data_IF_872281064878
#
_entry.id   IF_872281064878
#
_cell.length_a   1.000
_cell.length_b   1.000
_cell.length_c   1.000
_cell.angle_alpha   90.00
_cell.angle_beta   90.00
_cell.angle_gamma   90.00
#
_symmetry.space_group_name_H-M   'P 1'
#
loop_
_entity.id
_entity.type
_entity.pdbx_description
1 polymer ?
#
# COMPACT_ATOMS: atom_id res chain seq x y z
N UNK A 1 -22.10 4.86 33.10
CA UNK A 1 -20.75 3.97 32.14
C UNK A 1 -20.42 4.49 30.91
N UNK A 2 -19.35 5.30 30.80
CA UNK A 2 -18.99 5.92 28.85
C UNK A 2 -17.91 4.91 28.54
N UNK A 3 -18.00 4.01 27.55
CA UNK A 3 -16.92 3.04 27.40
C UNK A 3 -16.28 4.26 25.66
N UNK A 4 -15.30 4.67 26.40
CA UNK A 4 -14.33 5.68 25.28
C UNK A 4 -14.22 4.77 23.73
N UNK A 5 -13.86 5.14 22.82
CA UNK A 5 -14.06 4.41 21.62
C UNK A 5 -13.22 3.05 21.29
N UNK A 6 -14.24 2.39 20.64
CA UNK A 6 -13.53 0.68 20.42
C UNK A 6 -12.15 1.39 19.56
N UNK A 7 -10.86 1.21 19.85
CA UNK A 7 -10.01 1.37 19.02
C UNK A 7 -9.44 -0.02 19.05
N UNK A 8 -10.56 -0.81 18.40
CA UNK A 8 -10.20 -2.09 17.94
C UNK A 8 -8.77 -2.39 17.59
N UNK A 9 -8.02 -3.26 18.66
CA UNK A 9 -6.83 -3.66 18.82
C UNK A 9 -6.70 -4.66 17.35
N UNK A 10 -6.45 -4.43 16.07
CA UNK A 10 -5.95 -4.40 15.34
C UNK A 10 -4.73 -5.91 15.49
N UNK A 11 -5.10 -6.87 16.00
CA UNK A 11 -4.67 -8.32 16.12
C UNK A 11 -3.01 -8.35 15.07
N UNK A 12 -1.84 -7.74 15.48
CA UNK A 12 -0.99 -7.40 14.40
C UNK A 12 -0.49 -8.61 14.03
N UNK A 13 -0.88 -9.56 14.03
CA UNK A 13 -0.38 -11.04 13.45
C UNK A 13 -1.32 -11.49 12.10
N UNK A 14 -2.82 -11.26 12.30
CA UNK A 14 -3.61 -11.15 11.10
C UNK A 14 -3.87 -9.78 10.00
N UNK A 15 -3.12 -9.04 10.04
CA UNK A 15 -2.94 -7.84 9.12
C UNK A 15 -2.21 -7.21 8.15
N UNK A 16 -3.22 -6.91 6.76
CA UNK A 16 -2.25 -7.06 6.00
C UNK A 16 -0.97 -5.98 5.54
N UNK A 17 -0.37 -6.06 5.32
CA UNK A 17 0.75 -4.81 5.13
C UNK A 17 1.28 -5.02 3.95
N UNK A 18 1.96 -3.87 3.74
CA UNK A 18 2.45 -3.64 2.71
C UNK A 18 4.66 -3.73 2.93
N UNK A 19 4.86 -4.91 1.97
CA UNK A 19 6.38 -5.23 1.83
C UNK A 19 6.81 -5.07 0.75
N UNK A 20 8.29 -4.98 0.62
CA UNK A 20 8.75 -5.31 -0.49
C UNK A 20 8.71 -4.15 -1.30
N UNK A 21 9.34 -2.81 -0.49
CA UNK A 21 9.39 -1.23 -1.04
C UNK A 21 9.94 -1.58 -2.68
N UNK A 22 9.85 -1.16 -4.05
CA UNK A 22 10.78 -0.95 -4.76
C UNK A 22 9.91 0.57 -5.44
N UNK A 23 11.43 1.09 -5.89
CA UNK A 23 11.30 2.52 -6.89
C UNK A 23 11.47 1.91 -7.72
N UNK A 24 10.03 1.81 -8.67
CA UNK A 24 10.26 1.64 -10.25
C UNK A 24 10.39 2.18 -11.33
N UNK A 25 11.10 3.59 -10.82
CA UNK A 25 11.71 4.79 -11.66
C UNK A 25 10.88 5.69 -12.27
N UNK A 26 11.36 7.11 -12.34
CA UNK A 26 10.42 7.84 -13.23
C UNK A 26 9.06 7.43 -13.88
N UNK A 27 7.80 7.73 -13.77
CA UNK A 27 6.79 7.72 -14.81
C UNK A 27 7.24 8.22 -16.63
N UNK A 28 7.59 9.40 -16.79
CA UNK A 28 8.58 9.93 -17.92
C UNK A 28 10.04 10.38 -17.76
N UNK A 29 10.43 10.52 -18.56
CA UNK A 29 11.75 11.44 -17.85
C UNK A 29 11.42 13.11 -18.40
N UNK A 30 11.47 13.61 -17.23
CA UNK A 30 10.93 15.58 -17.39
C UNK A 30 9.21 15.39 -16.68
N UNK A 31 9.12 14.46 -16.49
CA UNK A 31 7.52 14.28 -15.84
C UNK A 31 7.45 14.82 -14.26
N UNK A 32 8.59 14.63 -13.45
CA UNK A 32 8.51 14.84 -12.53
C UNK A 32 7.41 13.73 -11.07
N UNK A 33 7.53 12.94 -11.66
CA UNK A 33 6.65 11.50 -11.13
C UNK A 33 7.59 10.00 -11.25
N UNK A 34 7.78 9.34 -9.86
CA UNK A 34 8.29 8.45 -10.06
C UNK A 34 7.26 7.35 -9.69
N UNK A 35 7.06 5.88 -9.84
CA UNK A 35 6.14 4.77 -9.48
C UNK A 35 7.41 4.06 -8.39
N UNK A 36 6.28 3.68 -7.11
CA UNK A 36 6.65 2.89 -6.25
C UNK A 36 5.50 1.75 -6.27
N UNK A 37 6.37 0.69 -5.95
CA UNK A 37 5.38 -0.71 -5.44
C UNK A 37 5.59 -1.43 -4.46
N UNK A 38 4.63 -1.38 -3.70
CA UNK A 38 4.83 -2.72 -2.70
C UNK A 38 3.97 -3.85 -2.93
N UNK A 39 4.54 -5.00 -2.45
CA UNK A 39 3.50 -6.01 -2.29
C UNK A 39 2.43 -6.11 -1.14
N UNK A 40 1.54 -6.70 -1.90
CA UNK A 40 0.66 -6.53 -0.18
C UNK A 40 1.26 -8.34 0.08
N UNK A 41 1.87 -8.25 1.97
CA UNK A 41 1.46 -9.47 2.32
C UNK A 41 0.90 -9.94 3.57
N UNK A 42 0.96 -10.99 3.98
CA UNK A 42 -0.29 -11.25 4.97
C UNK A 42 -1.66 -11.58 4.71
N UNK A 43 -1.78 -11.32 3.02
CA UNK A 43 -3.09 -11.48 2.81
C UNK A 43 -3.64 -13.08 2.74
N UNK A 44 -4.74 -13.09 3.21
CA UNK A 44 -5.63 -14.50 3.73
C UNK A 44 -6.20 -14.82 2.11
N UNK A 45 -5.45 -16.39 2.41
CA UNK A 45 -6.51 -16.97 1.09
C UNK A 45 -7.85 -17.09 0.93
N UNK A 46 -8.46 -16.24 -0.24
CA UNK A 46 -9.83 -16.21 0.04
C UNK A 46 -10.30 -14.74 0.00
N UNK A 47 -9.19 -13.99 0.69
CA UNK A 47 -9.53 -12.98 0.90
C UNK A 47 -10.38 -11.61 -0.48
N UNK A 48 -11.04 -10.64 -0.35
CA UNK A 48 -10.84 -9.79 -1.43
C UNK A 48 -10.04 -8.90 -1.72
N UNK A 49 -8.83 -8.84 -2.09
CA UNK A 49 -7.06 -8.41 -2.19
C UNK A 49 -7.57 -6.91 -2.54
N UNK A 50 -8.34 -6.52 -3.72
CA UNK A 50 -8.87 -5.46 -4.00
C UNK A 50 -9.71 -4.74 -2.78
N UNK A 51 -10.05 -5.27 -1.76
CA UNK A 51 -10.82 -4.07 -0.87
C UNK A 51 -9.62 -4.18 0.11
N UNK A 52 -9.08 -4.92 0.34
CA UNK A 52 -7.58 -5.21 1.33
C UNK A 52 -6.28 -3.90 0.74
N UNK A 53 -6.32 -4.29 -0.56
CA UNK A 53 -5.23 -2.93 -1.65
C UNK A 53 -5.55 -1.80 -1.13
N UNK A 54 -7.33 -1.44 -1.42
CA UNK A 54 -7.71 -0.06 -1.13
C UNK A 54 -7.36 0.54 0.43
N UNK A 55 -7.83 -0.52 1.62
CA UNK A 55 -7.78 -0.08 2.57
C UNK A 55 -6.91 -0.06 3.44
N UNK A 56 -5.42 -0.56 3.47
CA UNK A 56 -4.48 -0.93 3.82
C UNK A 56 -3.67 -0.11 3.89
N UNK A 57 -3.02 0.61 5.13
CA UNK A 57 -2.44 2.14 4.83
C UNK A 57 -1.50 1.79 4.63
N UNK A 58 -0.44 2.80 4.39
CA UNK A 58 0.99 2.48 4.39
C UNK A 58 1.86 3.95 4.31
N UNK A 59 2.89 4.00 4.76
CA UNK A 59 3.85 5.08 4.71
C UNK A 59 5.40 4.82 4.26
N UNK A 60 5.54 6.10 3.62
CA UNK A 60 6.59 6.44 2.84
C UNK A 60 7.35 7.46 2.65
N UNK A 61 8.49 7.68 2.61
CA UNK A 61 8.81 8.94 2.08
C UNK A 61 7.99 10.04 3.39
N UNK A 62 7.65 9.97 3.85
CA UNK A 62 6.85 11.27 5.49
C UNK A 62 5.61 11.13 4.64
N UNK A 63 4.50 10.51 3.42
CA UNK A 63 3.20 10.54 3.27
C UNK A 63 2.84 9.38 3.61
N UNK A 64 1.32 9.62 4.39
CA UNK A 64 1.01 8.22 4.51
C UNK A 64 -0.29 8.19 3.93
N UNK A 65 -0.56 6.88 3.23
CA UNK A 65 -1.72 6.92 2.08
C UNK A 65 -2.71 5.69 2.93
N UNK A 66 -3.85 5.58 2.54
CA UNK A 66 -5.13 4.88 3.25
C UNK A 66 -4.95 3.61 2.89
N UNK A 67 -4.23 3.40 1.77
CA UNK A 67 -4.77 2.41 0.57
C UNK A 67 -3.66 3.08 -0.46
N UNK A 68 -3.48 1.49 -1.47
CA UNK A 68 -2.58 1.98 -3.03
C UNK A 68 -3.36 2.65 -3.88
N UNK A 69 -2.86 3.38 -4.79
CA UNK A 69 -3.49 4.23 -5.97
C UNK A 69 -3.89 3.45 -6.89
N UNK A 70 -2.94 2.18 -7.33
CA UNK A 70 -3.33 1.71 -7.95
C UNK A 70 -3.07 -0.01 -7.77
N UNK A 71 -3.95 -1.07 -7.75
CA UNK A 71 -3.13 -2.15 -7.23
C UNK A 71 -3.68 -3.57 -8.43
N UNK A 72 -2.83 -4.35 -8.46
CA UNK A 72 -2.74 -5.40 -9.51
C UNK A 72 -2.26 -6.71 -8.92
N UNK A 73 -3.46 -7.75 -9.39
CA UNK A 73 -2.49 -9.50 -8.45
C UNK A 73 -1.92 -9.77 -9.78
N UNK A 74 -1.06 -10.42 -9.29
CA UNK A 74 0.10 -11.14 -10.25
C UNK A 74 0.19 -12.88 -9.57
N UNK A 75 0.40 -14.09 -10.61
CA UNK A 75 1.02 -14.82 -9.87
C UNK A 75 2.05 -15.32 -8.76
N UNK A 76 2.90 -13.84 -8.45
CA UNK A 76 3.76 -13.40 -7.28
C UNK A 76 3.08 -13.30 -5.77
N UNK A 77 1.72 -12.66 -6.23
CA UNK A 77 1.24 -11.89 -5.12
C UNK A 77 0.09 -10.91 -5.77
N UNK A 78 -0.08 -9.89 -4.73
CA UNK A 78 -0.53 -9.16 -4.95
C UNK A 78 -0.08 -7.39 -4.85
N UNK A 79 0.27 -6.28 -5.88
CA UNK A 79 0.90 -5.17 -5.77
C UNK A 79 0.65 -3.82 -6.00
N UNK A 80 0.75 -3.12 -4.64
CA UNK A 80 0.39 -1.94 -4.57
C UNK A 80 1.29 -1.00 -5.98
N UNK A 81 0.51 0.22 -6.36
CA UNK A 81 1.75 1.32 -6.85
C UNK A 81 1.41 2.34 -6.18
N UNK A 82 1.74 3.27 -6.38
CA UNK A 82 1.68 4.87 -6.10
C UNK A 82 2.56 5.55 -6.95
N UNK A 83 2.02 6.53 -7.02
CA UNK A 83 2.84 8.04 -8.26
C UNK A 83 3.37 9.12 -7.07
N UNK A 84 4.54 9.07 -7.14
CA UNK A 84 5.08 10.23 -6.78
C UNK A 84 5.74 11.07 -7.18
N UNK A 85 5.09 12.55 -6.46
CA UNK A 85 6.23 13.95 -6.85
C UNK A 85 7.74 13.49 -6.70
N UNK A 86 8.78 13.75 -7.50
CA UNK A 86 10.02 13.31 -7.47
C UNK A 86 10.42 14.90 -8.54
N UNK A 87 10.74 15.84 -8.15
CA UNK A 87 11.94 17.34 -8.99
C UNK A 87 12.93 16.61 -10.09
N UNK A 88 13.32 15.47 -9.26
CA UNK A 88 14.59 14.91 -9.88
C UNK A 88 14.01 13.78 -11.35
N UNK A 89 12.78 13.52 -11.21
CA UNK A 89 12.76 12.43 -12.49
C UNK A 89 11.67 14.14 -13.53
#
# INVERSE_FOLDING_TARGET
MSFPPSILTVMPDCVTSWTDYKIKGCTSVGSGRRYIEHRLDNLQPGSNWREFSATTPVRFHGMQFSGAEESFQSTWGVYGLWELDDDKC
#
